data_IF_121127622853
#
_entry.id   IF_121127622853
#
_cell.length_a   1.000
_cell.length_b   1.000
_cell.length_c   1.000
_cell.angle_alpha   90.00
_cell.angle_beta   90.00
_cell.angle_gamma   90.00
#
_symmetry.space_group_name_H-M   'P 1'
#
loop_
_entity.id
_entity.type
_entity.pdbx_description
1 polymer ?
#
# COMPACT_ATOMS: atom_id res chain seq x y z
N UNK A 1 13.29 -29.30 10.61
CA UNK A 1 11.56 -28.97 10.33
C UNK A 1 11.99 -28.49 9.18
N UNK A 2 11.19 -29.38 8.17
CA UNK A 2 11.50 -28.72 6.49
C UNK A 2 11.05 -27.33 5.83
N UNK A 3 11.57 -26.27 5.67
CA UNK A 3 10.99 -24.95 5.53
C UNK A 3 10.35 -24.42 4.59
N UNK A 4 10.48 -25.21 3.62
CA UNK A 4 9.92 -25.00 2.04
C UNK A 4 8.69 -23.91 2.15
N UNK A 5 8.51 -23.03 1.80
CA UNK A 5 7.35 -22.07 1.20
C UNK A 5 6.08 -22.61 0.00
N UNK A 6 4.65 -23.18 0.72
CA UNK A 6 3.76 -23.30 0.24
C UNK A 6 3.08 -21.64 0.12
N UNK A 7 2.63 -21.61 -1.09
CA UNK A 7 2.35 -19.80 -1.72
C UNK A 7 1.01 -19.77 -0.54
N UNK A 8 0.46 -18.69 -0.40
CA UNK A 8 -0.21 -18.07 0.61
C UNK A 8 -0.43 -18.68 2.14
N UNK A 9 0.53 -18.51 2.80
CA UNK A 9 0.58 -19.20 4.60
C UNK A 9 -0.03 -17.88 4.82
N UNK A 10 -1.14 -18.02 5.80
CA UNK A 10 -1.39 -17.73 7.13
C UNK A 10 -0.64 -18.57 8.24
N UNK A 11 0.45 -18.05 8.70
CA UNK A 11 0.99 -18.60 10.09
C UNK A 11 0.13 -18.04 10.79
N UNK A 12 -0.37 -18.54 11.57
CA UNK A 12 -0.80 -18.40 13.17
C UNK A 12 0.56 -19.29 14.17
N UNK A 13 1.00 -18.19 14.50
CA UNK A 13 1.72 -18.68 15.65
C UNK A 13 1.08 -18.56 17.43
N UNK A 14 1.06 -19.91 17.66
CA UNK A 14 0.08 -20.00 19.51
C UNK A 14 1.06 -19.52 20.16
N UNK A 15 0.59 -18.06 20.48
CA UNK A 15 0.28 -17.26 21.52
C UNK A 15 -0.39 -17.98 22.60
N UNK A 16 -0.10 -17.84 24.02
CA UNK A 16 -0.24 -18.62 25.32
C UNK A 16 -1.10 -17.83 26.13
N UNK A 17 -1.77 -16.53 25.74
CA UNK A 17 -2.70 -15.71 26.05
C UNK A 17 -3.52 -15.09 25.24
N UNK A 18 -4.76 -15.68 24.95
CA UNK A 18 -5.48 -15.00 24.33
C UNK A 18 -6.88 -15.15 25.09
N UNK A 19 -7.32 -14.02 25.88
CA UNK A 19 -8.57 -13.59 26.15
C UNK A 19 -9.66 -13.07 25.11
N UNK A 20 -10.98 -13.50 24.73
CA UNK A 20 -11.49 -13.27 23.66
C UNK A 20 -11.73 -11.87 23.71
N UNK A 21 -11.96 -11.90 21.83
CA UNK A 21 -12.27 -10.22 22.38
C UNK A 21 -13.95 -9.45 22.27
N UNK A 22 -14.13 -9.08 23.02
CA UNK A 22 -15.04 -8.21 23.71
C UNK A 22 -14.86 -6.48 23.94
N UNK A 23 -15.17 -5.69 23.03
CA UNK A 23 -14.79 -4.04 22.98
C UNK A 23 -13.78 -3.27 23.94
N UNK A 24 -13.03 -3.16 23.18
CA UNK A 24 -12.28 -1.56 23.32
C UNK A 24 -11.83 -0.97 21.93
N UNK A 25 -12.82 -0.35 21.27
CA UNK A 25 -12.46 0.90 20.29
C UNK A 25 -12.20 1.83 21.30
N UNK A 26 -10.48 1.79 21.67
CA UNK A 26 -10.28 3.00 22.83
C UNK A 26 -10.14 4.41 21.35
N UNK A 27 -10.44 5.89 21.96
CA UNK A 27 -10.08 6.79 21.16
C UNK A 27 -8.67 7.30 21.46
N UNK A 28 -8.37 7.69 20.55
CA UNK A 28 -6.56 8.14 20.47
C UNK A 28 -6.09 9.12 21.39
N UNK A 29 -5.79 8.73 22.99
CA UNK A 29 -5.19 9.96 23.81
C UNK A 29 -4.12 8.52 24.68
N UNK A 30 -2.99 8.92 24.83
CA UNK A 30 -2.17 8.67 25.94
C UNK A 30 -2.21 6.80 26.24
N UNK A 31 -1.39 5.98 25.37
CA UNK A 31 -0.71 4.49 25.98
C UNK A 31 0.21 5.11 27.11
N UNK A 32 -0.57 4.86 28.44
CA UNK A 32 0.09 4.81 29.02
C UNK A 32 -0.06 3.24 29.97
N UNK A 33 0.18 2.66 29.48
CA UNK A 33 0.55 1.05 30.18
C UNK A 33 -0.28 0.09 29.88
N UNK A 34 -1.41 0.27 28.49
CA UNK A 34 -2.32 -0.92 27.74
C UNK A 34 -1.71 -1.68 26.70
N UNK A 35 -1.20 -2.76 26.43
CA UNK A 35 -1.51 -3.85 25.93
C UNK A 35 -1.98 -3.30 24.16
N UNK A 36 -1.42 -3.11 23.34
CA UNK A 36 -1.70 -2.81 22.38
C UNK A 36 -1.35 -3.59 20.99
N UNK A 37 -2.43 -3.86 19.62
CA UNK A 37 -2.23 -4.85 19.01
C UNK A 37 -2.31 -4.19 17.88
N UNK A 38 -0.76 -4.30 17.31
CA UNK A 38 -0.13 -3.36 16.02
C UNK A 38 -0.16 -4.43 14.91
N UNK A 39 -0.88 -3.54 13.51
CA UNK A 39 -0.37 -4.21 12.35
C UNK A 39 0.32 -3.83 11.56
N UNK A 40 1.60 -4.38 11.91
CA UNK A 40 2.95 -4.25 10.97
C UNK A 40 2.94 -3.82 9.82
N UNK A 41 3.03 -3.25 8.96
CA UNK A 41 2.59 -3.24 7.50
C UNK A 41 3.97 -2.72 7.12
N UNK A 42 4.74 -4.42 5.93
CA UNK A 42 6.27 -3.90 4.99
C UNK A 42 5.88 -3.80 3.59
N UNK A 43 7.08 -3.52 2.85
CA UNK A 43 7.17 -4.64 1.65
C UNK A 43 8.62 -4.46 1.56
N UNK A 44 8.69 -5.45 0.74
CA UNK A 44 10.55 -6.51 0.22
C UNK A 44 11.30 -6.44 1.51
N UNK A 45 10.69 -6.25 2.74
CA UNK A 45 11.57 -6.17 4.22
C UNK A 45 11.41 -7.39 5.26
N UNK A 46 11.47 -6.89 6.02
CA UNK A 46 10.86 -7.58 7.48
C UNK A 46 9.49 -7.97 6.99
N UNK A 47 9.14 -9.37 7.33
CA UNK A 47 10.03 -10.52 8.05
C UNK A 47 10.61 -11.06 7.38
N UNK A 48 11.09 -11.36 5.74
CA UNK A 48 12.12 -11.52 4.76
C UNK A 48 13.72 -11.20 5.58
N UNK A 49 14.40 -12.35 5.36
CA UNK A 49 15.96 -12.29 5.74
C UNK A 49 16.89 -11.10 5.41
N UNK A 50 16.07 -10.62 3.59
CA UNK A 50 16.61 -9.53 2.77
C UNK A 50 15.69 -8.81 2.67
N UNK A 51 16.28 -7.26 2.74
CA UNK A 51 15.18 -6.11 2.26
C UNK A 51 15.76 -5.15 2.95
N UNK A 52 14.91 -4.05 2.45
CA UNK A 52 14.89 -2.49 3.69
C UNK A 52 14.40 -2.56 4.44
N UNK A 53 14.49 -1.53 5.42
CA UNK A 53 14.15 -1.61 6.70
C UNK A 53 13.97 -2.63 7.78
N UNK A 54 14.59 -4.19 7.35
CA UNK A 54 14.36 -5.16 7.80
C UNK A 54 14.83 -5.21 9.24
N UNK A 55 16.04 -4.23 9.56
CA UNK A 55 16.79 -4.30 10.75
C UNK A 55 16.09 -3.42 11.81
N UNK A 56 15.64 -2.48 11.18
CA UNK A 56 15.03 -1.31 12.00
C UNK A 56 13.63 -2.19 12.44
N UNK A 57 12.26 -2.80 11.61
CA UNK A 57 11.54 -3.30 12.00
C UNK A 57 11.44 -4.42 12.64
N UNK A 58 12.52 -4.99 12.85
CA UNK A 58 13.23 -6.25 13.64
C UNK A 58 13.90 -5.67 15.03
N UNK A 59 14.48 -4.60 15.48
CA UNK A 59 14.60 -3.71 16.71
C UNK A 59 13.52 -3.35 16.89
N UNK A 60 12.41 -2.56 16.08
CA UNK A 60 11.49 -2.09 17.19
C UNK A 60 10.23 -3.10 17.29
N UNK A 61 10.09 -4.48 16.66
CA UNK A 61 8.84 -4.82 17.42
C UNK A 61 9.64 -5.51 18.43
N UNK A 62 11.57 -6.12 18.81
CA UNK A 62 12.02 -6.40 19.77
C UNK A 62 12.18 -5.32 21.25
N UNK A 63 12.01 -4.16 20.95
CA UNK A 63 11.84 -3.39 21.55
C UNK A 63 11.02 -2.39 22.26
N UNK A 64 9.90 -3.33 21.55
CA UNK A 64 7.95 -2.64 21.96
C UNK A 64 7.27 -4.20 22.43
N UNK A 65 8.13 -4.86 23.36
CA UNK A 65 8.03 -6.17 23.38
C UNK A 65 6.62 -6.68 24.60
N UNK A 66 6.30 -5.34 25.11
CA UNK A 66 5.06 -5.20 25.53
C UNK A 66 3.52 -5.12 24.76
N UNK A 67 3.77 -4.76 23.43
CA UNK A 67 2.85 -4.54 22.54
C UNK A 67 2.98 -6.16 21.81
N UNK A 68 1.63 -6.51 21.09
CA UNK A 68 1.59 -7.30 20.41
C UNK A 68 1.67 -7.27 19.02
N UNK A 69 2.56 -7.94 18.07
CA UNK A 69 2.36 -7.65 16.80
C UNK A 69 1.90 -8.67 15.57
N UNK A 70 0.75 -8.30 14.87
CA UNK A 70 0.71 -9.28 13.39
C UNK A 70 1.44 -8.25 12.56
N UNK A 71 1.95 -9.40 11.52
CA UNK A 71 2.88 -8.92 10.12
C UNK A 71 2.01 -9.15 8.93
N UNK A 72 2.29 -8.20 8.42
CA UNK A 72 1.13 -8.03 7.17
C UNK A 72 2.42 -7.47 5.83
N UNK A 73 2.87 -8.73 4.88
CA UNK A 73 4.35 -8.39 4.21
C UNK A 73 4.29 -8.42 3.05
N UNK A 74 4.15 -7.61 1.97
CA UNK A 74 4.42 -7.61 0.45
C UNK A 74 5.75 -8.10 0.13
N UNK A 75 5.74 -9.22 -0.34
CA UNK A 75 7.24 -9.53 -0.81
C UNK A 75 7.19 -8.95 -2.46
N UNK A 76 8.67 -8.87 -2.78
CA UNK A 76 8.77 -8.45 -3.86
C UNK A 76 9.83 -9.33 -4.97
N UNK A 77 9.71 -10.28 -4.60
CA UNK A 77 10.48 -11.16 -5.61
C UNK A 77 10.68 -12.77 -5.22
N UNK A 78 10.47 -13.76 -5.66
CA UNK A 78 10.59 -15.06 -5.79
C UNK A 78 11.78 -15.29 -4.45
N UNK A 79 13.01 -14.87 -4.76
CA UNK A 79 14.01 -15.04 -4.54
C UNK A 79 14.36 -14.89 -2.42
N UNK A 80 13.74 -13.41 -2.68
CA UNK A 80 13.37 -13.00 -1.07
C UNK A 80 12.07 -14.08 -0.52
N UNK A 81 11.52 -14.79 -1.05
CA UNK A 81 10.62 -15.66 -0.35
C UNK A 81 11.22 -16.80 0.16
N UNK A 82 12.14 -17.78 -1.05
CA UNK A 82 12.97 -18.72 -1.10
C UNK A 82 14.38 -18.37 0.39
N UNK A 83 14.38 -17.20 0.46
CA UNK A 83 15.59 -16.85 1.64
C UNK A 83 14.58 -17.32 3.12
N UNK A 84 13.55 -17.14 3.31
CA UNK A 84 12.99 -17.39 4.32
C UNK A 84 12.49 -16.11 5.30
N UNK A 85 12.34 -16.50 6.34
CA UNK A 85 12.54 -15.16 7.48
C UNK A 85 12.79 -15.12 9.00
N UNK A 86 13.69 -14.26 9.11
CA UNK A 86 14.24 -13.92 10.84
C UNK A 86 13.39 -14.77 11.26
N UNK A 87 14.42 -14.64 12.38
CA UNK A 87 13.61 -15.68 13.85
C UNK A 87 12.44 -14.14 14.81
N UNK A 88 11.34 -14.89 14.88
CA UNK A 88 10.95 -13.71 14.94
C UNK A 88 10.45 -13.63 16.67
N UNK A 89 10.22 -12.35 17.40
CA UNK A 89 10.50 -12.44 18.58
C UNK A 89 8.95 -12.93 19.28
N UNK A 90 8.44 -13.42 20.40
CA UNK A 90 7.23 -14.46 21.22
C UNK A 90 6.21 -12.89 21.02
N UNK A 91 6.57 -11.85 21.01
CA UNK A 91 5.19 -10.78 20.27
C UNK A 91 4.91 -10.68 19.07
N UNK A 92 5.15 -11.70 18.23
CA UNK A 92 4.77 -11.65 17.14
C UNK A 92 4.27 -12.93 16.91
N UNK A 93 2.33 -12.29 17.31
CA UNK A 93 1.41 -13.54 17.28
C UNK A 93 0.84 -13.99 15.46
N UNK A 94 1.17 -13.54 14.50
CA UNK A 94 0.99 -13.84 12.88
C UNK A 94 1.93 -12.94 12.04
N UNK A 95 2.10 -13.99 10.98
CA UNK A 95 2.50 -13.21 9.81
C UNK A 95 1.85 -13.42 8.53
N UNK A 96 1.03 -12.64 8.02
CA UNK A 96 0.72 -12.73 6.34
C UNK A 96 1.45 -12.22 5.59
N UNK A 97 1.85 -12.40 4.40
CA UNK A 97 2.18 -12.16 3.35
C UNK A 97 1.31 -12.57 1.92
N UNK A 98 2.04 -11.63 1.03
CA UNK A 98 1.05 -11.83 -0.09
C UNK A 98 2.49 -11.55 -1.38
N UNK A 99 2.62 -11.78 -2.23
CA UNK A 99 3.28 -11.69 -3.51
C UNK A 99 3.00 -10.97 -4.54
N UNK A 100 3.85 -9.53 -4.65
CA UNK A 100 3.71 -8.47 -5.50
C UNK A 100 4.10 -8.84 -6.99
N UNK A 101 4.62 -9.91 -7.21
CA UNK A 101 5.76 -10.14 -8.04
C UNK A 101 5.07 -11.25 -9.26
N UNK A 102 4.03 -12.25 -8.98
CA UNK A 102 3.60 -13.63 -9.64
C UNK A 102 1.59 -12.88 -10.08
N UNK A 103 2.07 -13.21 -11.27
CA UNK A 103 1.13 -12.79 -12.38
C UNK A 103 -0.56 -14.28 -11.96
N UNK A 104 -0.75 -14.06 -10.42
CA UNK A 104 -1.76 -14.69 -10.18
C UNK A 104 -3.25 -14.32 -10.39
N UNK A 105 -3.93 -15.19 -10.79
CA UNK A 105 -5.65 -14.36 -11.25
C UNK A 105 -6.23 -14.85 -9.99
N UNK A 106 -7.18 -13.81 -9.61
CA UNK A 106 -7.99 -14.20 -8.97
C UNK A 106 -9.40 -14.68 -9.27
N UNK A 107 -9.72 -15.31 -9.89
CA UNK A 107 -10.20 -16.11 -10.68
C UNK A 107 -11.34 -15.39 -10.69
N UNK A 108 -11.33 -14.11 -10.84
CA UNK A 108 -12.87 -13.20 -10.30
C UNK A 108 -13.63 -12.49 -11.62
N UNK A 109 -14.48 -12.99 -12.28
CA UNK A 109 -14.87 -12.52 -13.37
C UNK A 109 -15.80 -11.37 -13.04
N UNK A 110 -16.23 -10.27 -13.28
CA UNK A 110 -16.60 -8.65 -13.03
C UNK A 110 -17.96 -8.77 -14.12
N UNK A 111 -19.45 -8.52 -13.21
CA UNK A 111 -20.45 -8.92 -13.95
C UNK A 111 -20.61 -7.48 -14.40
N UNK A 112 -21.66 -6.97 -15.31
CA UNK A 112 -21.22 -5.56 -16.01
C UNK A 112 -21.48 -4.84 -15.47
N UNK A 113 -21.72 -4.76 -14.64
CA UNK A 113 -22.57 -3.65 -13.23
C UNK A 113 -21.30 -2.97 -12.63
N UNK A 114 -20.38 -4.45 -12.07
CA UNK A 114 -19.04 -4.30 -12.02
C UNK A 114 -18.18 -3.56 -12.63
N UNK A 115 -17.91 -4.16 -13.62
CA UNK A 115 -17.00 -3.03 -15.18
C UNK A 115 -17.43 -2.21 -15.44
N UNK A 116 -18.66 -1.35 -15.16
CA UNK A 116 -18.55 -0.08 -15.02
C UNK A 116 -18.33 0.58 -13.73
N UNK A 117 -18.64 0.26 -12.90
CA UNK A 117 -17.80 0.79 -11.99
C UNK A 117 -15.89 0.71 -11.65
N UNK A 118 -15.61 -0.50 -12.52
CA UNK A 118 -14.31 -0.58 -12.14
C UNK A 118 -14.06 0.77 -13.43
N UNK A 119 -14.33 1.10 -14.41
CA UNK A 119 -14.06 1.67 -15.50
C UNK A 119 -14.13 3.05 -15.40
N UNK A 120 -15.50 3.59 -14.43
CA UNK A 120 -15.48 4.79 -13.86
C UNK A 120 -14.47 4.99 -12.73
N UNK A 121 -14.51 4.35 -11.79
CA UNK A 121 -13.29 4.26 -10.52
C UNK A 121 -12.10 4.24 -11.10
N UNK A 122 -11.58 3.47 -11.96
CA UNK A 122 -10.12 3.20 -12.83
C UNK A 122 -9.75 4.74 -13.96
N UNK A 123 -10.65 4.73 -14.69
CA UNK A 123 -10.93 5.74 -15.21
C UNK A 123 -10.64 7.68 -14.88
N UNK A 124 -11.11 7.64 -13.67
CA UNK A 124 -10.87 8.77 -12.48
C UNK A 124 -9.77 8.60 -12.43
N UNK A 125 -9.03 7.31 -11.52
CA UNK A 125 -7.47 7.27 -11.30
C UNK A 125 -6.79 7.58 -12.63
N UNK A 126 -6.91 7.22 -13.48
CA UNK A 126 -6.18 7.44 -14.67
C UNK A 126 -6.23 9.02 -15.47
N UNK A 127 -7.03 9.41 -15.22
CA UNK A 127 -7.69 10.91 -15.30
C UNK A 127 -6.37 11.83 -14.27
N UNK A 128 -6.47 11.30 -13.42
CA UNK A 128 -5.86 11.90 -11.92
C UNK A 128 -4.02 11.98 -12.29
N UNK A 129 -3.85 11.03 -12.90
CA UNK A 129 -2.04 10.68 -13.24
C UNK A 129 -2.07 11.20 -14.71
N UNK A 130 -2.47 11.33 -15.48
CA UNK A 130 -2.33 11.98 -16.70
C UNK A 130 -2.50 13.44 -16.89
N UNK A 131 -3.38 14.40 -15.33
CA UNK A 131 -3.59 15.79 -15.42
C UNK A 131 -2.09 16.34 -15.18
N UNK A 132 -2.12 17.21 -16.13
CA UNK A 132 -0.86 18.63 -15.46
C UNK A 132 -0.29 18.21 -13.85
N UNK A 133 1.31 18.59 -14.12
CA UNK A 133 1.61 18.78 -13.08
C UNK A 133 1.13 20.32 -12.64
N UNK A 134 -0.13 20.62 -10.99
CA UNK A 134 0.65 21.34 -11.02
C UNK A 134 1.35 21.41 -9.52
N UNK A 135 2.24 22.45 -9.36
CA UNK A 135 3.35 22.29 -8.88
C UNK A 135 2.44 22.12 -6.86
N UNK A 136 1.26 21.96 -7.03
CA UNK A 136 0.92 21.40 -5.53
C UNK A 136 -0.30 21.03 -5.80
N UNK A 137 -0.80 19.68 -5.54
CA UNK A 137 -1.89 18.87 -6.00
C UNK A 137 -2.60 20.13 -4.97
N UNK A 138 -4.17 20.43 -5.91
CA UNK A 138 -4.91 21.19 -5.25
C UNK A 138 -5.97 20.27 -4.27
N UNK A 139 -6.48 20.64 -3.30
CA UNK A 139 -7.46 19.76 -2.34
C UNK A 139 -8.48 19.04 -2.84
N UNK A 140 -9.01 19.39 -3.95
CA UNK A 140 -9.57 18.67 -5.00
C UNK A 140 -9.10 17.62 -5.56
N UNK A 141 -7.99 17.84 -6.32
CA UNK A 141 -6.83 16.37 -6.73
C UNK A 141 -6.56 15.81 -5.95
N UNK A 142 -6.21 15.58 -4.80
CA UNK A 142 -6.22 15.09 -4.01
C UNK A 142 -7.82 13.96 -3.62
N UNK A 143 -8.35 14.96 -3.34
CA UNK A 143 -10.22 13.71 -3.12
C UNK A 143 -10.29 13.08 -4.14
N UNK A 144 -9.77 13.76 -5.10
CA UNK A 144 -10.01 12.74 -7.10
C UNK A 144 -9.53 11.19 -6.52
N UNK A 145 -7.94 11.64 -6.61
CA UNK A 145 -7.09 10.64 -5.91
C UNK A 145 -7.81 9.54 -5.16
N UNK A 146 -7.95 10.19 -3.78
CA UNK A 146 -8.38 9.27 -2.69
C UNK A 146 -10.01 8.10 -3.03
N UNK A 147 -10.60 9.51 -3.53
CA UNK A 147 -11.76 8.87 -3.71
C UNK A 147 -11.94 7.74 -4.72
N UNK A 148 -11.39 7.53 -6.02
CA UNK A 148 -10.95 6.70 -7.17
C UNK A 148 -10.34 5.63 -6.46
N UNK A 149 -9.21 5.19 -5.67
CA UNK A 149 -8.45 4.43 -4.97
C UNK A 149 -9.48 3.95 -4.10
N UNK A 150 -10.28 4.70 -3.39
CA UNK A 150 -11.15 3.91 -2.11
C UNK A 150 -12.61 2.92 -2.82
N UNK A 151 -13.00 3.57 -4.11
CA UNK A 151 -14.06 3.43 -5.11
C UNK A 151 -13.61 1.91 -5.55
N UNK A 152 -12.16 1.92 -6.14
CA UNK A 152 -11.56 0.40 -6.43
C UNK A 152 -11.13 -0.76 -5.12
N UNK A 153 -10.81 0.12 -4.01
CA UNK A 153 -10.69 -0.79 -2.92
C UNK A 153 -12.40 -1.15 -2.29
N UNK A 154 -13.58 -0.52 -2.48
CA UNK A 154 -14.65 -1.30 -2.07
C UNK A 154 -15.03 -1.90 -3.35
N UNK A 155 -15.32 -1.74 -4.45
CA UNK A 155 -14.92 -2.77 -5.82
C UNK A 155 -14.83 -4.04 -4.99
N UNK A 156 -13.12 -4.16 -5.16
CA UNK A 156 -12.52 -4.76 -4.95
C UNK A 156 -13.08 -6.24 -3.90
N UNK A 157 -13.06 -5.28 -2.62
CA UNK A 157 -14.21 -6.02 -1.37
C UNK A 157 -15.43 -6.96 -1.86
N UNK A 158 -16.35 -6.28 -2.61
CA UNK A 158 -17.73 -6.84 -3.08
C UNK A 158 -17.57 -7.55 -4.00
N UNK A 159 -16.55 -7.56 -4.79
CA UNK A 159 -16.45 -8.82 -5.81
C UNK A 159 -15.88 -9.88 -5.70
N UNK A 160 -14.65 -9.72 -4.55
CA UNK A 160 -13.50 -10.54 -4.29
C UNK A 160 -12.21 -10.53 -5.33
N UNK A 161 -12.18 -9.74 -5.95
CA UNK A 161 -10.96 -9.35 -6.49
C UNK A 161 -10.75 -7.63 -7.84
N UNK A 162 -9.96 -7.65 -8.15
CA UNK A 162 -9.91 -6.49 -9.71
C UNK A 162 -8.76 -7.27 -10.28
N UNK A 163 -7.91 -7.64 -9.96
CA UNK A 163 -6.44 -8.25 -10.93
C UNK A 163 -6.48 -9.03 -12.34
N UNK A 164 -7.69 -9.33 -12.99
CA UNK A 164 -8.18 -9.54 -13.93
C UNK A 164 -9.00 -8.49 -14.75
N UNK A 165 -9.25 -7.02 -13.90
CA UNK A 165 -9.68 -6.03 -14.31
C UNK A 165 -8.73 -5.31 -14.37
N UNK A 166 -7.58 -5.01 -13.89
CA UNK A 166 -6.13 -3.90 -13.85
C UNK A 166 -5.49 -4.59 -15.01
N UNK A 167 -5.47 -5.94 -15.41
CA UNK A 167 -4.90 -6.42 -16.49
C UNK A 167 -6.06 -6.38 -17.76
N UNK A 168 -7.42 -5.46 -17.81
CA UNK A 168 -7.86 -6.17 -19.06
C UNK A 168 -7.47 -4.63 -20.07
N UNK A 169 -8.27 -4.69 -21.64
CA UNK A 169 -8.37 -3.85 -22.69
C UNK A 169 -9.05 -2.67 -21.71
N UNK A 170 -9.62 -2.81 -20.72
CA UNK A 170 -10.62 -1.08 -20.01
C UNK A 170 -9.49 -0.74 -19.77
N UNK A 171 -8.68 -1.17 -19.03
CA UNK A 171 -8.36 -0.87 -18.23
C UNK A 171 -6.64 0.11 -18.95
N UNK A 172 -6.14 -0.30 -20.06
CA UNK A 172 -5.14 -0.22 -20.71
C UNK A 172 -6.11 1.44 -21.87
N UNK A 173 -6.93 1.08 -22.45
CA UNK A 173 -7.77 2.25 -23.10
C UNK A 173 -7.78 3.41 -21.91
N UNK A 174 -8.48 2.74 -20.44
CA UNK A 174 -8.72 4.13 -19.95
C UNK A 174 -6.98 4.94 -19.58
N UNK A 175 -6.07 4.19 -19.85
CA UNK A 175 -5.06 5.18 -19.67
C UNK A 175 -4.74 6.20 -21.01
N UNK A 176 -5.16 5.28 -22.17
CA UNK A 176 -5.04 6.08 -23.32
C UNK A 176 -5.76 7.27 -23.56
N UNK A 177 -7.22 6.85 -23.22
CA UNK A 177 -8.55 7.99 -22.65
C UNK A 177 -7.52 9.37 -22.22
N UNK A 178 -7.23 8.80 -21.16
CA UNK A 178 -6.80 9.81 -19.95
C UNK A 178 -5.51 11.00 -20.93
N UNK A 179 -4.63 9.87 -21.25
CA UNK A 179 -3.59 10.49 -21.76
C UNK A 179 -3.64 11.21 -23.04
N UNK A 180 -4.90 11.09 -23.72
CA UNK A 180 -5.49 11.69 -25.15
C UNK A 180 -6.07 13.25 -24.58
N UNK A 181 -7.08 13.21 -23.86
CA UNK A 181 -7.14 14.16 -22.70
C UNK A 181 -6.88 16.03 -23.08
N UNK A 182 -7.30 16.84 -23.08
CA UNK A 182 -6.66 17.93 -23.45
C UNK A 182 -6.69 18.13 -21.77
N UNK A 183 -5.15 19.10 -21.35
CA UNK A 183 -4.87 19.13 -20.22
C UNK A 183 -3.92 18.14 -19.71
N UNK A 184 -3.75 16.84 -20.31
CA UNK A 184 -2.99 15.59 -20.58
C UNK A 184 -1.69 16.26 -20.42
N UNK A 185 -0.52 16.10 -19.23
CA UNK A 185 0.96 16.24 -19.51
C UNK A 185 1.55 15.45 -20.59
N UNK A 186 2.61 16.35 -21.11
CA UNK A 186 3.20 15.80 -22.50
C UNK A 186 3.87 14.70 -22.67
N UNK A 187 4.27 14.12 -21.71
CA UNK A 187 5.03 13.06 -21.31
C UNK A 187 3.85 11.68 -21.95
N UNK A 188 3.01 12.26 -21.06
CA UNK A 188 1.46 11.19 -21.01
C UNK A 188 1.10 11.44 -22.24
N UNK A 189 1.12 12.62 -23.78
CA UNK A 189 0.64 12.32 -24.52
C UNK A 189 1.41 11.81 -25.63
N UNK A 190 2.37 11.70 -25.59
CA UNK A 190 3.39 10.63 -26.39
C UNK A 190 3.73 9.64 -25.87
N UNK A 191 2.68 8.51 -25.32
CA UNK A 191 2.83 7.28 -24.34
C UNK A 191 2.13 6.63 -26.06
N UNK A 192 2.89 5.52 -26.38
CA UNK A 192 2.73 4.50 -27.35
C UNK A 192 2.21 3.37 -26.48
N UNK A 193 1.16 2.65 -27.02
CA UNK A 193 0.73 0.95 -26.76
C UNK A 193 1.93 0.75 -25.64
N UNK A 194 3.01 0.35 -26.26
CA UNK A 194 3.98 -0.36 -25.27
C UNK A 194 4.39 0.29 -23.76
N UNK A 195 4.19 1.49 -23.63
CA UNK A 195 4.50 2.63 -22.84
C UNK A 195 2.82 2.32 -22.00
N UNK A 196 1.72 2.47 -22.47
CA UNK A 196 0.11 1.88 -21.39
C UNK A 196 0.26 0.95 -20.97
N UNK A 197 1.09 -0.31 -22.02
CA UNK A 197 1.00 -1.56 -20.96
C UNK A 197 2.10 -1.74 -19.93
N UNK A 198 3.06 -1.15 -19.96
CA UNK A 198 4.06 -0.91 -19.16
C UNK A 198 3.58 -0.26 -17.92
N UNK A 199 3.17 0.69 -17.77
CA UNK A 199 2.02 1.57 -16.89
C UNK A 199 1.27 0.39 -16.14
N UNK A 200 0.29 0.05 -17.19
CA UNK A 200 -0.62 -1.01 -16.66
C UNK A 200 -0.24 -2.55 -15.82
N UNK A 201 1.04 -2.76 -16.04
CA UNK A 201 1.33 -3.72 -15.61
C UNK A 201 2.27 -3.09 -14.42
N UNK A 202 2.52 -2.08 -14.03
CA UNK A 202 3.36 -1.34 -13.42
C UNK A 202 1.84 -1.30 -11.98
N UNK A 203 1.22 -0.43 -12.53
CA UNK A 203 -0.50 0.10 -11.91
C UNK A 203 -1.28 -1.69 -10.93
N UNK A 204 -1.27 -2.54 -12.08
CA UNK A 204 -1.71 -3.64 -11.75
C UNK A 204 -0.85 -4.37 -10.05
N UNK A 205 0.34 -4.35 -10.48
CA UNK A 205 1.09 -4.72 -9.28
C UNK A 205 0.92 -4.09 -7.93
N UNK A 206 0.81 -2.75 -8.10
CA UNK A 206 0.95 -1.49 -7.16
C UNK A 206 -0.30 -1.54 -6.47
N UNK A 207 -1.13 -2.35 -6.75
CA UNK A 207 -3.14 -1.92 -6.69
C UNK A 207 -3.69 -3.50 -6.16
N UNK A 208 -2.40 -4.49 -6.35
CA UNK A 208 -3.06 -5.78 -5.35
C UNK A 208 -3.55 -6.08 -4.43
N UNK A 209 -2.77 -5.14 -3.38
CA UNK A 209 -3.56 -4.68 -1.91
C UNK A 209 -4.84 -4.93 -1.75
N UNK A 210 -5.35 -4.21 -2.82
CA UNK A 210 -7.11 -3.60 -2.67
C UNK A 210 -7.88 -4.98 -2.57
N UNK A 211 -7.41 -5.99 -3.69
CA UNK A 211 -7.84 -7.28 -3.16
C UNK A 211 -7.68 -8.53 -1.86
N UNK A 212 -6.81 -7.78 -1.38
CA UNK A 212 -6.01 -9.02 0.00
C UNK A 212 -7.38 -9.33 0.94
N UNK A 213 -7.50 -10.05 1.29
CA UNK A 213 -8.47 -10.79 2.49
C UNK A 213 -7.68 -10.46 3.53
N UNK A 214 -7.47 -8.74 3.73
CA UNK A 214 -6.04 -9.08 4.90
C UNK A 214 -7.16 -7.69 5.91
N UNK A 215 -8.40 -7.43 5.36
CA UNK A 215 -9.65 -5.92 5.97
C UNK A 215 -10.39 -6.47 6.58
N UNK A 216 -10.43 -7.97 6.77
CA UNK A 216 -11.64 -8.46 7.41
C UNK A 216 -11.29 -8.06 9.50
N UNK A 217 -12.81 -8.32 10.29
CA UNK A 217 -12.25 -8.65 11.47
C UNK A 217 -11.20 -9.68 12.16
N UNK A 218 -10.60 -10.97 11.25
CA UNK A 218 -9.44 -11.16 11.88
C UNK A 218 -8.32 -10.88 11.37
N UNK A 219 -8.73 -9.60 10.88
CA UNK A 219 -7.25 -9.23 10.06
C UNK A 219 -6.87 -8.08 10.20
N UNK A 220 -6.32 -6.97 9.58
CA UNK A 220 -5.97 -5.37 10.12
C UNK A 220 -7.44 -4.91 10.57
N UNK A 221 -8.46 -5.37 10.36
CA UNK A 221 -10.06 -4.89 10.86
C UNK A 221 -9.90 -5.20 12.58
N UNK A 222 -8.96 -5.88 13.03
CA UNK A 222 -9.28 -6.16 14.38
C UNK A 222 -7.39 -5.89 15.64
N UNK A 223 -7.01 -5.13 14.73
CA UNK A 223 -5.63 -4.45 15.20
C UNK A 223 -6.31 -2.72 15.74
N UNK A 224 -5.30 -2.56 16.66
CA UNK A 224 -6.05 -0.90 17.25
C UNK A 224 -5.11 -0.28 16.80
N UNK A 225 -3.96 -0.06 15.53
CA UNK A 225 -3.11 0.82 14.78
C UNK A 225 -2.61 -0.01 13.67
N UNK A 226 -2.86 0.39 12.90
CA UNK A 226 -1.54 0.14 11.46
C UNK A 226 0.04 0.75 11.57
N UNK A 227 0.58 -0.27 11.58
CA UNK A 227 2.15 0.62 11.47
C UNK A 227 2.91 0.70 9.87
N UNK A 228 2.65 1.43 9.03
CA UNK A 228 3.39 1.29 8.03
C UNK A 228 5.01 1.66 8.24
N UNK A 229 5.77 0.55 7.35
CA UNK A 229 7.38 1.18 7.30
C UNK A 229 8.25 1.90 6.13
N UNK A 230 7.00 2.14 5.10
CA UNK A 230 7.18 3.05 3.95
C UNK A 230 6.11 4.21 3.82
N UNK A 231 6.45 5.17 3.45
CA UNK A 231 5.08 6.12 2.65
C UNK A 231 4.63 5.61 1.68
N UNK A 232 4.99 4.69 1.44
CA UNK A 232 4.38 4.20 -0.48
C UNK A 232 3.28 2.69 -0.55
N UNK A 233 3.87 1.79 -1.38
CA UNK A 233 2.73 0.79 -1.76
C UNK A 233 2.46 -0.22 0.24
N UNK A 234 3.67 -0.62 0.59
CA UNK A 234 3.29 -0.97 2.08
C UNK A 234 2.41 0.07 2.85
N UNK A 235 2.26 1.07 2.62
CA UNK A 235 0.70 2.38 3.18
C UNK A 235 -0.39 1.68 3.14
N UNK A 236 -0.51 0.73 1.52
CA UNK A 236 -1.89 0.70 1.16
C UNK A 236 -2.99 0.05 2.03
N UNK A 237 -2.24 -1.60 2.45
CA UNK A 237 -3.34 -1.73 3.21
C UNK A 237 -3.64 -0.82 4.52
N UNK A 238 -2.71 0.16 5.12
CA UNK A 238 -2.86 0.56 6.06
C UNK A 238 -4.43 1.65 5.84
N UNK A 239 -4.06 2.32 4.72
CA UNK A 239 -5.04 2.83 4.30
C UNK A 239 -6.52 2.66 4.02
N UNK A 240 -6.55 1.19 3.38
CA UNK A 240 -8.08 0.27 3.51
C UNK A 240 -7.83 0.20 5.07
N UNK A 241 -7.48 -0.74 6.16
CA UNK A 241 -7.80 -0.61 7.21
C UNK A 241 -8.56 0.64 7.86
N UNK A 242 -8.28 1.79 7.66
CA UNK A 242 -8.64 3.26 8.12
C UNK A 242 -9.60 3.37 7.60
N UNK A 243 -9.95 2.67 5.84
CA UNK A 243 -10.98 3.00 4.96
C UNK A 243 -12.07 2.66 5.92
N UNK A 244 -12.23 0.96 5.92
CA UNK A 244 -13.36 -0.41 6.20
C UNK A 244 -13.59 -0.07 7.55
N UNK A 245 -12.20 0.01 8.02
CA UNK A 245 -12.86 -0.56 9.89
C UNK A 245 -11.98 0.84 11.12
N UNK A 246 -12.12 1.94 10.28
CA UNK A 246 -11.55 3.41 10.96
C UNK A 246 -10.29 3.61 11.74
N UNK A 247 -9.14 1.72 11.37
CA UNK A 247 -8.08 1.84 12.49
C UNK A 247 -6.96 2.90 12.20
N UNK A 248 -6.19 3.31 12.91
CA UNK A 248 -5.78 4.91 13.10
C UNK A 248 -3.96 3.67 12.28
N UNK A 249 -3.49 5.08 11.60
CA UNK A 249 -2.42 4.21 10.35
C UNK A 249 -1.38 5.66 11.01
N UNK A 250 -0.06 5.32 11.32
CA UNK A 250 0.99 5.30 11.60
C UNK A 250 1.79 5.09 10.52
N UNK A 251 2.82 6.07 9.95
CA UNK A 251 4.19 5.95 9.19
C UNK A 251 5.19 6.09 9.43
N UNK A 252 6.35 5.15 9.71
CA UNK A 252 7.61 5.93 9.97
C UNK A 252 8.46 5.21 8.71
N UNK A 253 9.39 6.34 8.07
CA UNK A 253 10.13 6.31 6.68
C UNK A 253 11.07 6.81 7.07
N UNK A 254 12.49 5.68 7.03
CA UNK A 254 14.00 6.32 7.25
C UNK A 254 14.63 7.03 5.49
N UNK A 255 13.91 6.45 4.56
CA UNK A 255 14.18 6.25 2.95
C UNK A 255 12.80 6.81 2.25
N UNK A 256 13.11 7.89 1.11
CA UNK A 256 11.94 8.59 0.93
C UNK A 256 11.48 7.04 -0.58
N UNK A 257 11.01 6.58 -0.69
CA UNK A 257 10.06 5.81 -1.41
C UNK A 257 9.84 6.17 -2.71
N UNK A 258 9.31 7.35 -2.50
CA UNK A 258 8.66 8.00 -4.23
C UNK A 258 9.86 8.37 -4.76
N UNK A 259 11.26 8.98 -3.80
CA UNK A 259 12.75 9.32 -4.33
C UNK A 259 13.07 8.14 -5.16
N UNK A 260 13.14 6.72 -4.30
CA UNK A 260 13.81 5.95 -4.76
C UNK A 260 12.77 5.04 -6.44
N UNK A 261 11.36 5.06 -5.89
CA UNK A 261 10.69 5.33 -7.62
C UNK A 261 11.34 5.58 -8.87
N UNK A 262 11.53 7.21 -8.23
CA UNK A 262 12.16 7.89 -9.37
C UNK A 262 13.89 7.32 -9.55
N UNK A 263 14.75 7.25 -8.97
CA UNK A 263 15.74 6.74 -9.08
C UNK A 263 15.86 5.24 -9.94
N UNK A 264 15.09 4.58 -9.55
CA UNK A 264 15.00 3.01 -10.15
C UNK A 264 14.48 2.81 -11.66
N UNK A 265 13.61 4.25 -12.24
CA UNK A 265 13.01 4.20 -13.44
C UNK A 265 13.93 4.53 -14.71
N UNK A 266 14.62 4.72 -14.45
CA UNK A 266 15.97 5.47 -15.31
C UNK A 266 15.76 4.56 -16.88
N UNK A 267 15.66 3.53 -17.14
CA UNK A 267 15.58 2.38 -18.18
C UNK A 267 14.05 2.84 -18.94
N UNK A 268 12.90 3.06 -17.82
CA UNK A 268 11.74 3.33 -18.89
C UNK A 268 11.71 4.53 -19.44
N UNK A 269 11.08 4.61 -20.50
CA UNK A 269 10.79 5.54 -21.66
C UNK A 269 10.39 6.92 -20.54
N UNK A 270 10.39 8.00 -21.18
CA UNK A 270 9.63 9.30 -20.24
C UNK A 270 8.15 9.55 -19.97
N UNK A 271 7.42 8.62 -20.68
CA UNK A 271 5.89 8.69 -20.33
C UNK A 271 5.39 7.79 -19.39
N UNK A 272 6.27 6.64 -19.17
CA UNK A 272 6.12 5.82 -18.48
C UNK A 272 6.55 6.43 -17.46
N UNK A 273 8.11 6.76 -16.97
CA UNK A 273 8.53 7.50 -15.62
C UNK A 273 7.57 8.67 -15.26
N UNK A 274 6.90 9.43 -15.88
CA UNK A 274 6.17 10.25 -15.53
C UNK A 274 4.85 9.85 -15.13
N UNK A 275 3.89 9.16 -15.68
CA UNK A 275 2.78 8.49 -15.56
C UNK A 275 2.92 7.83 -13.63
N UNK A 276 4.33 6.63 -13.55
CA UNK A 276 4.23 6.31 -12.53
C UNK A 276 4.80 7.06 -11.46
N UNK A 277 5.56 8.53 -11.70
CA UNK A 277 5.93 9.40 -11.30
C UNK A 277 4.63 10.14 -10.46
N UNK A 278 3.56 10.22 -11.33
CA UNK A 278 2.37 11.00 -10.81
C UNK A 278 1.38 10.11 -10.10
N UNK A 279 1.45 8.61 -10.12
CA UNK A 279 1.05 7.87 -9.49
C UNK A 279 1.16 7.80 -7.61
N UNK A 280 2.88 7.27 -7.83
CA UNK A 280 3.46 7.59 -6.61
C UNK A 280 3.45 8.76 -5.49
N UNK A 281 3.67 10.03 -6.51
CA UNK A 281 3.35 10.75 -5.34
C UNK A 281 1.80 10.97 -5.23
N UNK A 282 0.84 10.67 -6.20
CA UNK A 282 -0.62 11.09 -5.39
C UNK A 282 -0.45 9.55 -4.16
N UNK A 283 -0.17 8.86 -4.71
CA UNK A 283 -0.56 7.63 -3.10
C UNK A 283 -0.18 8.25 -2.06
N UNK A 284 1.62 8.95 -2.39
CA UNK A 284 2.52 9.07 -0.90
C UNK A 284 1.59 10.63 -0.59
N UNK A 285 1.03 11.58 -0.68
CA UNK A 285 0.27 12.20 -0.69
C UNK A 285 -0.96 12.08 0.02
N UNK A 286 -1.87 10.67 -0.37
CA UNK A 286 -2.88 10.50 0.40
C UNK A 286 -2.23 9.58 1.41
N UNK A 287 -1.69 9.02 1.81
CA UNK A 287 -0.86 8.22 2.98
C UNK A 287 -0.50 8.83 3.88
N UNK A 288 0.06 10.09 3.87
CA UNK A 288 0.48 11.43 4.61
C UNK A 288 -0.84 11.97 4.92
N UNK A 289 -1.51 12.28 4.08
CA UNK A 289 -3.06 13.08 4.33
C UNK A 289 -3.75 12.07 5.60
N UNK A 290 -3.85 11.30 5.57
CA UNK A 290 -4.70 10.31 5.74
C UNK A 290 -4.48 9.13 7.21
N UNK A 291 -2.29 9.35 7.10
CA UNK A 291 -2.11 9.19 8.61
C UNK A 291 -2.71 9.98 9.61
N UNK A 292 -2.54 9.14 10.92
CA UNK A 292 -2.67 10.23 11.84
C UNK A 292 -1.33 10.62 12.64
N UNK A 293 -0.51 9.81 12.48
CA UNK A 293 0.95 10.16 12.68
C UNK A 293 2.27 9.98 11.84
N UNK A 294 3.15 10.65 11.37
CA UNK A 294 4.07 10.66 10.40
C UNK A 294 5.16 11.11 10.74
N UNK A 295 6.52 9.84 10.87
CA UNK A 295 7.80 10.08 11.76
C UNK A 295 8.67 9.64 10.67
N UNK A 296 9.45 10.50 10.37
CA UNK A 296 10.66 10.74 9.41
C UNK A 296 11.55 9.98 10.00
N UNK A 297 12.60 9.56 9.55
CA UNK A 297 13.89 8.43 9.99
C UNK A 297 14.80 9.89 9.84
N UNK A 298 15.12 10.77 9.39
CA UNK A 298 15.91 12.26 9.15
C UNK A 298 14.97 13.22 8.61
N UNK A 299 15.86 14.51 8.34
CA UNK A 299 15.50 15.98 7.91
C UNK A 299 15.50 15.74 6.36
N UNK A 300 15.83 14.72 5.79
CA UNK A 300 15.93 14.82 4.49
C UNK A 300 14.34 14.47 3.87
N UNK A 301 14.02 12.83 4.46
CA UNK A 301 12.58 12.52 4.42
C UNK A 301 11.70 13.23 4.77
N UNK A 302 11.55 14.20 6.56
CA UNK A 302 10.71 15.25 6.69
C UNK A 302 10.61 16.11 5.35
N UNK A 303 11.46 16.56 4.44
CA UNK A 303 11.30 17.40 3.46
C UNK A 303 10.81 17.16 2.35
N UNK A 304 10.61 15.94 2.10
CA UNK A 304 9.67 15.18 1.01
C UNK A 304 8.64 15.52 1.75
N UNK A 305 8.14 14.90 2.77
CA UNK A 305 6.85 14.83 3.32
C UNK A 305 6.25 15.79 3.20
N UNK A 306 6.56 17.00 3.91
CA UNK A 306 6.10 18.30 3.48
C UNK A 306 5.62 18.84 2.45
N UNK A 307 6.62 18.57 1.23
CA UNK A 307 6.77 18.85 -0.25
C UNK A 307 5.55 17.83 -1.00
N UNK A 308 4.99 16.58 0.01
CA UNK A 308 3.89 15.53 -0.53
C UNK A 308 2.18 15.60 0.14
N UNK A 309 2.78 17.21 1.01
CA UNK A 309 1.30 17.79 1.79
C UNK A 309 1.17 17.38 3.08
N UNK A 310 2.23 16.50 3.31
CA UNK A 310 2.10 15.87 5.17
C UNK A 310 1.80 17.14 5.72
N UNK A 311 0.56 17.11 7.05
CA UNK A 311 0.84 18.42 7.83
C UNK A 311 1.38 17.98 8.98
N UNK A 312 2.46 19.52 8.92
CA UNK A 312 3.36 19.69 10.36
C UNK A 312 3.05 19.18 11.49
N UNK A 313 1.47 19.40 12.03
CA UNK A 313 1.58 18.74 13.35
C UNK A 313 1.12 17.35 13.26
N UNK A 314 1.28 16.62 12.19
CA UNK A 314 1.47 15.19 12.25
C UNK A 314 2.68 14.64 12.09
N UNK A 315 3.68 15.40 11.69
CA UNK A 315 4.77 14.99 12.04
C UNK A 315 5.30 15.05 13.39
N UNK A 316 6.20 14.07 13.59
CA UNK A 316 7.16 13.92 15.14
C UNK A 316 8.19 13.43 14.44
#
# INVERSE_FOLDING_TARGET
>A
MDNRPSRHRLVRIRSSRCEPPGQRRLPIREIGGVLVRIGLLTEGGYPYVSGDARLWCDRLVRGLDQHEFDIYALSRSQRQEDEGWVTLPPQVSRVRTAPLWTAEDDGTVLGRRARRRFAEHYGELAAVLCAGRSESPSAAEADRFGSALYGLAELARDEGGLTGALRSEIAVRALERACRTPGAHRAGREARVPDLLAVAAHLERALRPLSLDWYEDEGLGSVDLCHAASGGPAALPGLLARHFSGVPLLVTEYGVQLRAHYLSATEASPSVRALLAAFHGRLAAEVYARAALVTPGNAHARRWQERCGADRDKIR
#
